data_IF_199477238113
#
_entry.id   IF_199477238113
#
_cell.length_a   1.000
_cell.length_b   1.000
_cell.length_c   1.000
_cell.angle_alpha   90.00
_cell.angle_beta   90.00
_cell.angle_gamma   90.00
#
_symmetry.space_group_name_H-M   'P 1'
#
loop_
_entity.id
_entity.type
_entity.pdbx_description
1 polymer ?
#
# COMPACT_ATOMS: atom_id res chain seq x y z
N UNK A 1 -48.45 10.28 19.09
CA UNK A 1 -48.31 11.20 17.93
C UNK A 1 -46.73 12.17 17.78
N UNK A 2 -46.27 12.77 19.00
CA UNK A 2 -44.61 12.51 18.92
C UNK A 2 -43.94 11.48 19.46
N UNK A 3 -44.26 10.06 19.90
CA UNK A 3 -43.90 8.83 19.69
C UNK A 3 -43.25 8.46 18.50
N UNK A 4 -44.73 8.42 17.50
CA UNK A 4 -44.64 8.03 16.17
C UNK A 4 -44.08 8.78 15.34
N UNK A 5 -43.91 10.21 15.87
CA UNK A 5 -43.03 10.95 14.71
C UNK A 5 -41.22 10.53 15.09
N UNK A 6 -41.14 10.37 16.67
CA UNK A 6 -39.51 10.24 16.70
C UNK A 6 -39.05 8.67 16.46
N UNK A 7 -39.95 7.45 16.19
CA UNK A 7 -39.68 6.29 15.91
C UNK A 7 -39.32 6.40 14.35
N UNK A 8 -39.98 6.59 13.60
CA UNK A 8 -40.30 7.16 12.16
C UNK A 8 -39.04 8.00 11.19
N UNK A 9 -38.75 9.04 12.30
CA UNK A 9 -38.13 10.12 11.76
C UNK A 9 -36.49 9.66 11.86
N UNK A 10 -36.86 8.60 12.62
CA UNK A 10 -34.85 7.86 12.93
C UNK A 10 -34.12 7.58 12.05
N UNK A 11 -34.94 6.87 10.64
CA UNK A 11 -34.38 6.31 10.04
C UNK A 11 -32.87 7.43 9.16
N UNK A 12 -33.30 8.40 8.77
CA UNK A 12 -32.40 9.48 8.27
C UNK A 12 -31.33 9.45 8.61
N UNK A 13 -31.65 10.11 9.89
CA UNK A 13 -30.46 10.71 11.00
C UNK A 13 -29.41 9.13 11.13
N UNK A 14 -30.06 7.97 11.31
CA UNK A 14 -29.35 6.96 11.51
C UNK A 14 -28.29 6.61 10.09
N UNK A 15 -28.81 6.97 8.74
CA UNK A 15 -28.25 6.64 7.87
C UNK A 15 -27.39 7.85 7.68
N UNK A 16 -27.60 9.11 8.00
CA UNK A 16 -26.56 10.26 7.53
C UNK A 16 -25.24 10.04 8.89
N UNK A 17 -25.71 9.55 10.08
CA UNK A 17 -24.94 9.26 11.03
C UNK A 17 -23.60 8.21 10.32
N UNK A 18 -24.32 6.91 10.23
CA UNK A 18 -23.37 5.72 9.52
C UNK A 18 -22.62 6.21 7.95
N UNK A 19 -23.39 7.05 7.64
CA UNK A 19 -22.03 7.26 6.43
C UNK A 19 -21.21 8.17 6.94
N UNK A 20 -21.25 9.12 7.91
CA UNK A 20 -20.52 9.94 8.53
C UNK A 20 -19.32 9.29 9.32
N UNK A 21 -19.86 8.02 9.65
CA UNK A 21 -18.53 7.29 10.18
C UNK A 21 -17.43 6.80 9.02
N UNK A 22 -17.58 6.78 8.12
CA UNK A 22 -17.08 5.94 7.02
C UNK A 22 -17.61 6.57 5.56
N UNK A 23 -16.57 8.06 5.38
CA UNK A 23 -17.09 9.05 4.98
C UNK A 23 -15.81 8.22 3.43
N UNK A 24 -16.46 8.05 2.22
CA UNK A 24 -15.87 7.87 1.11
C UNK A 24 -14.89 9.13 0.40
N UNK A 25 -15.58 10.18 0.41
CA UNK A 25 -15.21 11.60 -0.26
C UNK A 25 -13.38 11.99 0.63
N UNK A 26 -12.97 11.64 -0.31
CA UNK A 26 -11.64 12.77 -0.26
C UNK A 26 -11.38 14.07 -0.59
N UNK A 27 -10.80 14.27 -0.07
CA UNK A 27 -10.46 16.41 -0.48
C UNK A 27 -10.20 16.56 -2.16
N UNK A 28 -11.30 16.91 -2.53
CA UNK A 28 -11.07 17.27 -3.92
C UNK A 28 -12.15 18.98 -4.23
N UNK A 29 -11.05 19.19 -4.95
CA UNK A 29 -11.58 20.59 -5.59
C UNK A 29 -12.86 20.87 -6.20
N UNK A 30 -13.60 19.75 -7.01
CA UNK A 30 -14.21 19.06 -8.00
C UNK A 30 -15.90 19.08 -7.39
N UNK A 31 -16.40 19.73 -7.26
CA UNK A 31 -17.59 19.94 -6.60
C UNK A 31 -18.56 18.68 -6.73
N UNK A 32 -18.90 17.86 -8.11
CA UNK A 32 -19.38 16.97 -8.68
C UNK A 32 -18.85 15.69 -7.97
N UNK A 33 -17.64 15.66 -7.96
CA UNK A 33 -17.13 14.07 -7.09
C UNK A 33 -17.47 14.11 -5.80
N UNK A 34 -17.55 15.08 -5.38
CA UNK A 34 -17.85 15.24 -3.82
C UNK A 34 -19.80 14.66 -3.92
N UNK A 35 -20.70 15.00 -4.71
CA UNK A 35 -21.86 14.39 -4.91
C UNK A 35 -22.14 13.03 -5.51
N UNK A 36 -21.19 12.44 -6.25
CA UNK A 36 -20.32 11.15 -7.17
C UNK A 36 -20.37 10.39 -5.91
N UNK A 37 -19.39 10.49 -4.67
CA UNK A 37 -19.21 9.70 -3.72
C UNK A 37 -20.35 9.74 -2.65
N UNK A 38 -20.92 10.78 -2.51
CA UNK A 38 -21.96 10.70 -1.35
C UNK A 38 -23.33 9.22 -2.50
N UNK A 39 -23.58 9.56 -3.28
CA UNK A 39 -24.58 8.83 -4.29
C UNK A 39 -23.93 7.39 -3.84
N UNK A 40 -22.50 6.94 -3.95
CA UNK A 40 -21.86 5.69 -3.81
C UNK A 40 -22.16 5.56 -2.07
N UNK A 41 -22.25 6.19 -1.20
CA UNK A 41 -22.23 5.97 0.30
C UNK A 41 -23.66 5.31 0.40
N UNK A 42 -24.90 6.15 -0.13
CA UNK A 42 -26.40 6.04 -0.11
C UNK A 42 -26.46 4.44 -0.84
N UNK A 43 -25.80 4.22 -1.86
CA UNK A 43 -26.26 2.96 -2.56
C UNK A 43 -25.49 1.57 -2.00
N UNK A 44 -24.28 2.04 -1.19
CA UNK A 44 -23.70 0.98 -0.22
C UNK A 44 -24.81 0.31 0.71
N UNK A 45 -25.17 1.66 1.74
CA UNK A 45 -25.79 1.67 2.63
C UNK A 45 -27.20 0.75 2.41
N UNK A 46 -28.24 1.53 1.32
CA UNK A 46 -29.45 0.64 0.75
C UNK A 46 -28.84 -0.95 0.33
N UNK A 47 -27.64 -1.25 -0.23
CA UNK A 47 -27.64 -2.41 -0.73
C UNK A 47 -26.79 -3.56 1.02
N UNK A 48 -26.29 -2.89 1.51
CA UNK A 48 -26.24 -3.48 2.99
C UNK A 48 -27.60 -3.67 3.86
N UNK A 49 -28.56 -2.89 3.43
CA UNK A 49 -29.77 -2.81 4.46
C UNK A 49 -30.55 -4.41 3.44
N UNK A 50 -30.67 -4.29 1.95
CA UNK A 50 -31.19 -5.41 1.53
C UNK A 50 -30.43 -6.51 2.08
N UNK A 51 -29.34 -6.80 1.91
CA UNK A 51 -28.52 -7.87 2.17
C UNK A 51 -28.50 -8.44 3.68
N UNK A 52 -29.15 -7.50 4.50
CA UNK A 52 -29.48 -8.04 5.83
C UNK A 52 -31.10 -8.14 5.77
N UNK A 53 -31.89 -7.78 5.14
CA UNK A 53 -33.21 -8.31 4.98
C UNK A 53 -33.34 -9.72 4.60
N UNK A 54 -32.46 -10.21 3.40
CA UNK A 54 -32.58 -11.21 2.35
C UNK A 54 -32.07 -12.30 2.84
N UNK A 55 -30.76 -12.19 3.44
CA UNK A 55 -30.03 -13.31 3.43
C UNK A 55 -28.96 -13.13 4.59
N UNK A 56 -28.43 -12.50 5.20
CA UNK A 56 -27.89 -12.66 6.99
C UNK A 56 -27.50 -11.22 7.62
N UNK A 57 -27.79 -10.80 8.34
CA UNK A 57 -26.91 -9.92 9.07
C UNK A 57 -25.79 -9.95 9.10
N UNK A 58 -25.40 -8.50 8.45
CA UNK A 58 -23.95 -8.19 9.08
C UNK A 58 -23.39 -7.05 9.14
N UNK A 59 -22.63 -6.50 9.16
CA UNK A 59 -22.45 -5.00 9.75
C UNK A 59 -22.16 -4.31 8.59
N UNK A 60 -22.41 -3.17 8.48
CA UNK A 60 -22.19 -2.03 7.26
C UNK A 60 -20.72 -2.01 6.66
N UNK A 61 -19.75 -1.95 7.69
CA UNK A 61 -18.32 -1.84 7.31
C UNK A 61 -17.71 -3.46 6.95
N UNK A 62 -18.27 -4.50 7.56
CA UNK A 62 -18.24 -5.85 6.63
C UNK A 62 -18.68 -5.77 5.09
N UNK A 63 -19.57 -5.44 5.09
CA UNK A 63 -20.28 -5.04 3.83
C UNK A 63 -19.79 -4.30 2.72
N UNK A 64 -19.14 -3.14 2.63
CA UNK A 64 -18.28 -2.60 2.51
C UNK A 64 -17.59 -3.56 2.11
N UNK A 65 -16.28 -4.00 2.98
CA UNK A 65 -15.36 -4.57 2.82
C UNK A 65 -15.44 -5.87 1.86
N UNK A 66 -16.50 -6.50 1.88
CA UNK A 66 -16.67 -7.35 0.88
C UNK A 66 -17.10 -6.63 -0.85
N UNK A 67 -18.16 -5.85 -0.70
CA UNK A 67 -18.34 -5.27 -1.88
C UNK A 67 -16.85 -4.73 -2.81
N UNK A 68 -16.18 -4.12 -1.54
CA UNK A 68 -14.56 -3.70 -2.05
C UNK A 68 -14.01 -4.99 -2.91
N UNK A 69 -13.98 -5.95 -1.78
CA UNK A 69 -13.02 -7.23 -2.35
C UNK A 69 -13.33 -7.92 -3.70
N UNK A 70 -15.19 -7.85 -3.67
CA UNK A 70 -15.47 -8.52 -5.25
C UNK A 70 -15.18 -7.86 -6.47
N UNK A 71 -15.49 -6.20 -6.61
CA UNK A 71 -15.11 -5.00 -7.12
C UNK A 71 -13.79 -5.00 -7.78
N UNK A 72 -13.19 -5.18 -6.70
CA UNK A 72 -11.47 -5.03 -6.94
C UNK A 72 -11.36 -6.48 -7.15
N UNK A 73 -11.70 -7.89 -7.64
CA UNK A 73 -11.70 -9.07 -8.53
C UNK A 73 -11.51 -9.90 -7.04
N UNK A 74 -11.97 -11.47 -6.91
CA UNK A 74 -11.28 -11.97 -6.80
C UNK A 74 -10.17 -12.73 -7.91
N UNK A 75 -9.21 -11.68 -8.33
CA UNK A 75 -8.01 -11.84 -8.70
C UNK A 75 -7.23 -11.84 -7.20
N UNK A 76 -7.21 -11.81 -6.66
CA UNK A 76 -6.91 -12.51 -5.53
C UNK A 76 -6.39 -14.54 -4.90
N UNK A 77 -7.02 -14.97 -5.82
CA UNK A 77 -7.46 -15.95 -5.37
C UNK A 77 -6.40 -17.06 -7.09
N UNK A 78 -5.60 -16.33 -7.73
CA UNK A 78 -4.20 -16.65 -7.97
C UNK A 78 -3.39 -15.74 -6.79
N UNK A 79 -2.96 -16.46 -5.49
CA UNK A 79 -1.35 -16.25 -5.67
C UNK A 79 -1.28 -16.32 -7.11
N UNK A 80 -0.65 -15.38 -7.96
CA UNK A 80 0.00 -15.77 -9.06
C UNK A 80 0.97 -16.42 -8.60
N UNK A 81 1.94 -16.46 -9.49
CA UNK A 81 3.31 -16.23 -9.16
C UNK A 81 2.92 -14.87 -8.95
N UNK A 82 2.73 -14.37 -7.18
CA UNK A 82 3.78 -14.15 -6.82
C UNK A 82 4.77 -14.29 -6.81
N UNK A 83 5.36 -14.48 -8.11
CA UNK A 83 6.98 -14.25 -8.47
C UNK A 83 7.03 -13.09 -6.93
N UNK A 84 7.56 -14.25 -5.87
CA UNK A 84 8.42 -13.29 -5.29
C UNK A 84 9.24 -12.39 -6.40
N UNK A 85 9.05 -10.87 -5.99
CA UNK A 85 10.26 -10.11 -6.86
C UNK A 85 11.46 -11.07 -6.10
N UNK A 86 11.90 -11.81 -7.14
CA UNK A 86 13.14 -12.85 -6.79
C UNK A 86 13.37 -11.77 -7.56
N UNK A 87 13.95 -10.32 -6.95
CA UNK A 87 15.01 -9.30 -6.98
C UNK A 87 16.48 -10.35 -7.41
N UNK A 88 16.12 -10.03 -8.68
CA UNK A 88 17.59 -10.35 -8.69
C UNK A 88 17.97 -8.86 -8.73
N UNK A 89 19.00 -9.84 -7.56
CA UNK A 89 19.97 -8.60 -6.44
C UNK A 89 20.14 -7.41 -6.60
N UNK A 90 18.70 -6.95 -5.98
CA UNK A 90 18.55 -5.53 -5.62
C UNK A 90 20.00 -5.46 -4.64
N UNK A 91 21.05 -4.60 -5.61
CA UNK A 91 22.22 -4.09 -4.40
C UNK A 91 21.87 -2.86 -4.36
N UNK A 92 22.02 -2.70 -2.74
CA UNK A 92 21.79 -1.62 -2.28
C UNK A 92 22.99 -0.96 -1.40
N UNK A 93 23.09 0.79 -1.61
CA UNK A 93 24.56 0.95 -0.74
C UNK A 93 23.98 1.05 0.79
N UNK A 94 25.51 0.73 1.47
CA UNK A 94 25.07 0.95 3.03
C UNK A 94 26.13 1.29 3.58
N UNK A 95 26.21 2.05 4.63
CA UNK A 95 27.25 2.81 5.17
C UNK A 95 27.82 2.19 6.49
N UNK A 96 29.42 2.12 6.56
CA UNK A 96 29.93 0.75 7.22
C UNK A 96 30.78 2.14 8.09
N UNK A 97 30.67 1.79 9.58
CA UNK A 97 32.19 2.65 10.76
C UNK A 97 33.32 2.28 9.86
N UNK A 98 33.57 1.00 9.68
CA UNK A 98 34.95 0.88 9.19
C UNK A 98 35.21 0.97 7.54
N UNK A 99 36.17 2.27 7.60
CA UNK A 99 36.57 2.27 5.67
C UNK A 99 36.85 0.83 5.38
N UNK A 100 36.71 0.88 3.62
CA UNK A 100 37.30 -0.45 2.81
C UNK A 100 37.91 0.27 1.31
N UNK A 101 38.50 -0.18 1.20
CA UNK A 101 39.20 -0.27 -0.14
C UNK A 101 38.05 -0.27 -1.38
N UNK A 102 37.88 0.54 -1.94
CA UNK A 102 37.50 0.62 -2.92
C UNK A 102 37.98 -0.27 -4.15
N UNK A 103 37.01 -1.42 -4.81
CA UNK A 103 37.72 -2.34 -5.73
C UNK A 103 37.70 -1.96 -6.74
N UNK A 104 36.83 -1.20 -7.25
CA UNK A 104 36.87 -0.40 -8.81
C UNK A 104 38.01 0.50 -8.62
N UNK A 105 38.30 1.31 -7.88
CA UNK A 105 39.06 2.00 -7.84
C UNK A 105 41.00 1.40 -7.94
N UNK A 106 40.62 0.51 -7.00
CA UNK A 106 42.12 -0.52 -6.99
C UNK A 106 42.26 -0.93 -8.26
N UNK A 107 41.31 -1.32 -8.60
CA UNK A 107 41.61 -2.22 -10.36
C UNK A 107 41.88 -0.88 -11.51
N UNK A 108 42.07 0.39 -10.94
CA UNK A 108 42.80 1.39 -12.10
C UNK A 108 43.54 1.92 -11.61
N UNK A 109 44.31 1.34 -10.50
CA UNK A 109 45.62 1.76 -9.80
C UNK A 109 44.97 2.88 -8.60
N UNK A 110 44.14 3.18 -8.71
CA UNK A 110 43.80 4.62 -7.69
C UNK A 110 43.75 4.29 -5.75
N UNK A 111 44.66 4.81 -4.87
CA UNK A 111 44.52 4.32 -3.97
C UNK A 111 42.84 5.47 -2.79
N UNK A 112 42.03 4.74 -3.08
CA UNK A 112 40.90 5.08 -2.60
C UNK A 112 40.45 4.10 -1.90
N UNK A 113 39.67 4.77 -0.50
CA UNK A 113 38.64 3.84 0.82
C UNK A 113 37.65 4.69 0.79
N UNK A 114 36.66 3.93 1.39
CA UNK A 114 35.29 4.35 1.42
C UNK A 114 34.44 3.69 2.17
N UNK A 115 33.24 4.82 2.78
CA UNK A 115 32.22 3.90 4.20
C UNK A 115 31.22 3.13 3.80
N UNK A 116 31.37 3.28 2.22
CA UNK A 116 30.44 2.69 1.38
C UNK A 116 30.42 0.98 1.03
N UNK A 117 29.60 0.01 1.24
CA UNK A 117 29.31 -1.26 0.69
C UNK A 117 27.66 -1.66 0.02
N UNK A 118 28.29 -2.92 -0.44
CA UNK A 118 27.29 -3.24 -0.87
C UNK A 118 26.76 -4.54 -0.29
N UNK A 119 25.39 -4.12 0.47
CA UNK A 119 24.84 -5.29 0.84
C UNK A 119 24.78 -6.72 0.88
N UNK A 120 24.21 -6.69 -0.49
CA UNK A 120 24.40 -8.09 -1.28
C UNK A 120 25.32 -9.11 -1.73
N UNK A 121 26.98 -7.62 -2.11
CA UNK A 121 27.84 -8.42 -2.54
C UNK A 121 28.78 -8.95 -2.03
N UNK A 122 29.55 -9.81 -1.85
CA UNK A 122 30.57 -10.58 -0.85
C UNK A 122 31.62 -11.10 -1.60
N UNK A 123 32.95 -10.47 -1.44
CA UNK A 123 34.27 -11.43 -2.01
C UNK A 123 34.22 -12.74 -1.81
N UNK A 124 35.50 -13.36 -2.51
CA UNK A 124 35.66 -14.90 -2.33
C UNK A 124 35.89 -15.30 -0.96
N UNK A 125 36.04 -14.35 -0.02
CA UNK A 125 36.60 -14.69 1.38
C UNK A 125 34.76 -14.36 2.22
N UNK A 126 34.49 -14.48 2.10
CA UNK A 126 33.16 -13.88 2.58
C UNK A 126 32.90 -12.39 3.35
N UNK A 127 33.34 -11.41 3.00
CA UNK A 127 33.50 -10.39 3.35
C UNK A 127 32.69 -9.24 2.21
N UNK A 128 31.84 -8.44 2.72
CA UNK A 128 31.22 -7.25 2.00
C UNK A 128 32.46 -5.95 1.05
N UNK A 129 31.90 -6.04 -0.18
CA UNK A 129 32.83 -5.16 -0.90
C UNK A 129 32.72 -3.51 -0.53
N UNK A 130 33.87 -2.90 -0.42
CA UNK A 130 33.59 -1.44 -0.66
C UNK A 130 33.22 -1.07 -2.30
N UNK A 131 32.87 0.27 -2.14
CA UNK A 131 32.84 0.57 -3.47
C UNK A 131 32.17 2.31 -3.22
N UNK A 132 32.74 3.08 -4.07
CA UNK A 132 32.41 4.62 -3.73
C UNK A 132 30.86 4.55 -4.39
N UNK A 133 30.19 5.34 -3.82
CA UNK A 133 28.74 6.00 -4.14
C UNK A 133 28.33 5.90 -5.81
N UNK A 134 29.23 6.59 -6.18
CA UNK A 134 28.91 7.28 -7.60
C UNK A 134 30.25 7.65 -8.01
N UNK A 135 31.11 7.05 -8.88
CA UNK A 135 30.30 6.21 -10.36
C UNK A 135 30.79 4.67 -10.17
N UNK A 136 31.29 4.22 -9.10
CA UNK A 136 31.79 2.86 -9.05
C UNK A 136 30.47 2.06 -8.31
N UNK A 137 29.97 2.33 -8.00
CA UNK A 137 28.84 1.16 -7.34
C UNK A 137 28.37 1.13 -9.16
N UNK A 138 27.73 2.04 -9.56
CA UNK A 138 27.22 1.59 -10.92
C UNK A 138 28.22 0.69 -11.74
N UNK A 139 29.40 1.07 -11.53
CA UNK A 139 30.45 0.82 -12.98
C UNK A 139 30.58 -0.98 -12.03
N UNK A 140 30.52 -0.98 -10.98
CA UNK A 140 30.33 -2.81 -10.21
C UNK A 140 29.32 -3.42 -10.45
N UNK A 141 28.08 -2.93 -10.78
CA UNK A 141 26.46 -3.50 -10.96
C UNK A 141 26.14 -3.40 -12.26
N UNK A 142 27.17 -2.85 -13.55
CA UNK A 142 26.62 -2.87 -14.61
C UNK A 142 27.47 -4.11 -15.16
#
# INVERSE_FOLDING_TARGET
MVVDYNTKMSGIDRADQIISYYPLPRKSMRWYVKVFFHILDICLWNGNHLYNSNVKKMSHLEFRRKVASELIGHTAHTPGPSTPITSTNIHVVKKVEIRKRCRVCHAKKIRKNTQFVCDTCIDNKGKTIGLCPDPCFKIFHS
#
